data_IF_314155939864
#
_entry.id   IF_314155939864
#
_cell.length_a   1.000
_cell.length_b   1.000
_cell.length_c   1.000
_cell.angle_alpha   90.00
_cell.angle_beta   90.00
_cell.angle_gamma   90.00
#
_symmetry.space_group_name_H-M   'P 1'
#
loop_
_entity.id
_entity.type
_entity.pdbx_description
1 polymer ?
#
# COMPACT_ATOMS: atom_id res chain seq x y z
N UNK A 1 -45.76 -81.55 -10.00
CA UNK A 1 -44.59 -80.87 -10.08
C UNK A 1 -44.34 -79.46 -10.47
N UNK A 2 -44.23 -78.56 -9.48
CA UNK A 2 -44.62 -77.35 -9.43
C UNK A 2 -42.58 -76.44 -8.87
N UNK A 3 -42.58 -75.88 -10.46
CA UNK A 3 -41.38 -75.13 -10.20
C UNK A 3 -41.69 -73.39 -9.87
N UNK A 4 -40.99 -73.26 -8.81
CA UNK A 4 -41.06 -72.23 -8.13
C UNK A 4 -39.95 -71.00 -8.13
N UNK A 5 -40.05 -70.04 -9.46
CA UNK A 5 -39.13 -69.10 -9.66
C UNK A 5 -39.24 -68.15 -8.37
N UNK A 6 -37.77 -68.03 -7.89
CA UNK A 6 -37.57 -66.89 -6.87
C UNK A 6 -36.91 -65.98 -7.49
N UNK A 7 -37.65 -64.71 -7.89
CA UNK A 7 -37.26 -63.31 -8.93
C UNK A 7 -36.51 -62.84 -6.89
N UNK A 8 -35.02 -62.72 -7.22
CA UNK A 8 -34.23 -61.85 -6.51
C UNK A 8 -34.14 -60.27 -7.30
N UNK A 9 -34.69 -59.46 -6.27
CA UNK A 9 -34.67 -58.30 -6.58
C UNK A 9 -33.42 -57.32 -6.05
N UNK A 10 -32.68 -56.90 -6.61
CA UNK A 10 -31.03 -56.08 -6.09
C UNK A 10 -31.52 -54.50 -6.29
N UNK A 11 -31.54 -54.20 -4.87
CA UNK A 11 -32.04 -52.76 -4.46
C UNK A 11 -30.61 -52.63 -4.76
N UNK A 12 -30.28 -51.32 -6.02
CA UNK A 12 -29.34 -50.89 -5.61
C UNK A 12 -28.93 -49.23 -4.84
N UNK A 13 -28.32 -49.31 -3.93
CA UNK A 13 -28.30 -47.94 -3.09
C UNK A 13 -27.14 -46.79 -3.82
N UNK A 14 -27.91 -46.04 -4.35
CA UNK A 14 -27.19 -44.90 -5.22
C UNK A 14 -26.89 -44.02 -4.02
N UNK A 15 -25.72 -43.92 -3.61
CA UNK A 15 -25.17 -43.02 -2.56
C UNK A 15 -25.17 -41.75 -3.56
N UNK A 16 -25.75 -40.72 -3.54
CA UNK A 16 -25.14 -39.46 -3.88
C UNK A 16 -23.98 -38.55 -2.91
N UNK A 17 -22.72 -38.68 -3.06
CA UNK A 17 -22.32 -38.11 -2.50
C UNK A 17 -22.44 -36.73 -3.15
N UNK A 18 -23.22 -35.42 -1.89
CA UNK A 18 -23.24 -34.41 -2.21
C UNK A 18 -21.65 -34.03 -1.62
N UNK A 19 -20.92 -33.46 -2.30
CA UNK A 19 -19.77 -32.78 -1.99
C UNK A 19 -19.86 -31.53 -1.84
N UNK A 20 -19.90 -30.86 -0.70
CA UNK A 20 -19.94 -29.70 0.14
C UNK A 20 -18.92 -28.71 -0.68
N UNK A 21 -19.13 -27.99 -1.73
CA UNK A 21 -18.25 -27.26 -2.17
C UNK A 21 -18.35 -25.53 -1.46
N UNK A 22 -16.89 -26.07 -1.08
CA UNK A 22 -16.24 -24.80 0.19
C UNK A 22 -16.44 -23.70 -1.02
N UNK A 23 -16.85 -22.91 -0.44
CA UNK A 23 -16.75 -21.30 -1.68
C UNK A 23 -15.14 -21.49 -1.22
N UNK A 24 -14.35 -21.03 -2.28
CA UNK A 24 -12.61 -20.79 -1.93
C UNK A 24 -13.21 -19.57 -1.35
N UNK A 25 -12.59 -18.74 -0.61
CA UNK A 25 -12.45 -17.18 -0.26
C UNK A 25 -12.03 -16.76 -0.74
N UNK A 26 -12.06 -16.10 -1.70
CA UNK A 26 -11.89 -15.32 -2.67
C UNK A 26 -10.62 -14.82 -2.04
N UNK A 27 -8.86 -14.51 -2.19
CA UNK A 27 -7.66 -13.98 -1.47
C UNK A 27 -8.26 -12.22 -1.53
N UNK A 28 -8.61 -12.05 0.12
CA UNK A 28 -8.80 -10.86 0.21
C UNK A 28 -7.75 -9.65 -0.51
N UNK A 29 -8.02 -8.68 -1.60
CA UNK A 29 -7.36 -7.74 -2.10
C UNK A 29 -6.46 -6.91 -0.86
N UNK A 30 -5.25 -7.10 -0.18
CA UNK A 30 -4.24 -6.44 0.91
C UNK A 30 -3.54 -5.37 0.12
N UNK A 31 -3.36 -4.60 0.49
CA UNK A 31 -2.68 -3.26 0.20
C UNK A 31 -1.47 -3.02 1.29
N UNK A 32 -0.23 -2.77 0.92
CA UNK A 32 0.59 -2.37 2.08
C UNK A 32 1.24 -1.40 2.28
N UNK A 33 0.97 -0.03 3.40
CA UNK A 33 1.48 1.19 3.11
C UNK A 33 2.88 1.08 4.07
N UNK A 34 4.08 1.11 2.84
CA UNK A 34 5.39 0.92 3.56
C UNK A 34 5.94 2.34 3.57
N UNK A 35 6.30 2.85 4.63
CA UNK A 35 6.95 4.46 4.84
C UNK A 35 7.56 4.48 6.32
N UNK A 36 7.63 5.98 6.52
CA UNK A 36 8.46 6.31 7.72
C UNK A 36 7.14 6.31 8.85
N UNK A 37 7.37 7.27 9.53
CA UNK A 37 7.03 8.16 10.26
C UNK A 37 5.41 8.40 10.21
N UNK A 38 4.79 8.83 8.58
CA UNK A 38 3.79 9.57 7.92
C UNK A 38 2.53 8.22 8.03
N UNK A 39 3.30 6.98 7.54
CA UNK A 39 2.75 5.84 7.21
C UNK A 39 2.48 5.73 8.73
N UNK A 40 3.60 5.03 9.10
CA UNK A 40 3.39 4.63 11.07
C UNK A 40 2.16 5.45 11.96
N UNK A 41 1.53 6.27 11.42
CA UNK A 41 1.03 7.38 12.43
C UNK A 41 1.06 7.41 13.42
N UNK A 42 2.19 8.30 13.74
CA UNK A 42 3.35 8.84 14.90
C UNK A 42 2.56 9.87 15.34
N UNK A 43 2.22 9.86 16.64
CA UNK A 43 1.60 10.73 17.60
C UNK A 43 0.28 10.82 17.59
N UNK A 44 -0.52 9.90 16.49
CA UNK A 44 -1.79 9.77 16.79
C UNK A 44 -2.71 8.50 17.32
N UNK A 45 -3.51 8.56 17.69
CA UNK A 45 -4.50 7.62 18.37
C UNK A 45 -4.56 6.44 17.56
N UNK A 46 -5.28 5.17 18.17
CA UNK A 46 -5.62 4.33 17.13
C UNK A 46 -7.10 4.00 16.16
N UNK A 47 -6.97 3.84 15.41
CA UNK A 47 -7.78 4.55 14.49
C UNK A 47 -7.88 5.57 13.22
N UNK A 48 -6.28 6.37 13.92
CA UNK A 48 -6.17 7.79 13.50
C UNK A 48 -5.19 7.74 12.18
N UNK A 49 -4.34 6.82 11.90
CA UNK A 49 -3.65 6.42 11.11
C UNK A 49 -4.05 6.90 9.59
N UNK A 50 -3.00 6.72 8.57
CA UNK A 50 -3.50 7.17 7.57
C UNK A 50 -4.02 5.99 6.96
N UNK A 51 -3.17 4.63 7.18
CA UNK A 51 -3.88 3.78 6.49
C UNK A 51 -5.17 2.91 7.56
N UNK A 52 -5.45 3.43 8.57
CA UNK A 52 -6.83 3.11 9.24
C UNK A 52 -8.02 3.56 8.88
N UNK A 53 -7.30 5.19 8.25
CA UNK A 53 -8.66 5.98 7.44
C UNK A 53 -8.48 5.42 5.96
N UNK A 54 -7.39 5.21 5.14
CA UNK A 54 -7.60 4.60 3.83
C UNK A 54 -8.47 3.25 3.68
N UNK A 55 -8.11 2.53 4.28
CA UNK A 55 -8.83 1.21 4.38
C UNK A 55 -10.86 1.72 4.55
N UNK A 56 -10.52 2.53 5.90
CA UNK A 56 -12.15 2.89 6.26
C UNK A 56 -12.81 4.22 4.97
N UNK A 57 -12.06 4.96 3.85
CA UNK A 57 -12.59 5.23 3.21
C UNK A 57 -12.53 4.19 1.74
N UNK A 58 -11.81 3.15 1.64
CA UNK A 58 -11.91 2.13 0.40
C UNK A 58 -13.58 1.45 1.05
N UNK A 59 -13.65 1.08 2.38
CA UNK A 59 -14.75 0.11 2.88
C UNK A 59 -15.60 1.04 2.40
N UNK A 60 -16.14 2.31 2.20
CA UNK A 60 -17.07 3.26 2.65
C UNK A 60 -17.27 3.29 0.91
N UNK A 61 -16.40 3.04 -0.13
CA UNK A 61 -16.71 3.05 -1.05
C UNK A 61 -17.29 1.70 -2.18
N UNK A 62 -17.46 0.22 -1.26
CA UNK A 62 -17.98 -0.82 -1.39
C UNK A 62 -16.13 -1.71 -1.49
N UNK A 63 -15.50 -1.32 -1.78
CA UNK A 63 -13.90 -2.06 -1.72
C UNK A 63 -13.85 -2.98 -0.43
N UNK A 64 -13.68 -4.23 -0.27
CA UNK A 64 -13.28 -5.02 0.61
C UNK A 64 -12.26 -5.38 0.67
N UNK A 65 -11.50 -4.18 0.73
CA UNK A 65 -9.70 -4.02 1.29
C UNK A 65 -9.11 -3.65 2.69
N UNK A 66 -7.96 -4.68 2.92
CA UNK A 66 -6.96 -4.60 4.14
C UNK A 66 -6.11 -3.85 3.68
N UNK A 67 -5.99 -2.68 4.15
CA UNK A 67 -4.40 -1.92 4.27
C UNK A 67 -4.03 -1.64 5.66
N UNK A 68 -2.53 -3.05 4.85
CA UNK A 68 -1.96 -3.65 6.30
C UNK A 68 -0.34 -2.10 6.65
N UNK A 69 -0.59 -1.90 7.91
CA UNK A 69 0.44 -0.99 8.57
C UNK A 69 1.96 -1.16 7.76
N UNK A 70 2.81 -0.89 7.24
CA UNK A 70 4.41 -0.90 7.13
C UNK A 70 5.48 0.11 7.40
N UNK A 71 4.88 0.86 8.20
CA UNK A 71 5.49 2.66 8.39
C UNK A 71 6.11 1.78 9.65
N UNK A 72 7.85 2.95 9.25
CA UNK A 72 8.60 2.80 10.77
C UNK A 72 9.16 3.72 11.18
N UNK A 73 8.57 4.19 12.18
CA UNK A 73 8.66 5.99 12.64
C UNK A 73 10.56 6.35 12.32
N UNK A 74 10.96 7.50 11.49
CA UNK A 74 12.47 8.08 11.67
C UNK A 74 13.01 7.25 10.21
N UNK A 75 12.29 6.10 9.48
CA UNK A 75 12.89 5.25 8.51
C UNK A 75 13.48 6.82 7.13
N UNK A 76 14.74 5.93 7.13
CA UNK A 76 15.36 6.78 6.01
C UNK A 76 14.94 5.91 4.99
N UNK A 77 15.01 6.51 3.39
CA UNK A 77 15.04 4.86 2.25
C UNK A 77 16.13 3.93 2.19
N UNK A 78 17.06 4.26 3.36
CA UNK A 78 18.25 3.12 3.67
C UNK A 78 17.59 1.92 4.67
N UNK A 79 16.59 2.75 5.13
CA UNK A 79 16.21 1.74 6.35
C UNK A 79 15.27 1.23 6.00
N UNK A 80 14.44 1.76 5.20
CA UNK A 80 13.34 1.10 4.62
C UNK A 80 13.45 0.15 3.05
N UNK A 81 14.75 -0.03 2.70
CA UNK A 81 15.70 -0.83 1.84
C UNK A 81 15.51 -1.87 2.45
N UNK A 82 16.64 -1.66 3.87
CA UNK A 82 16.79 -2.90 4.96
C UNK A 82 15.85 -3.96 5.17
N UNK A 83 14.64 -2.96 4.94
CA UNK A 83 13.51 -4.18 5.67
C UNK A 83 12.77 -4.50 4.61
N UNK A 84 12.73 -4.12 3.75
CA UNK A 84 11.69 -4.27 2.56
C UNK A 84 11.17 -5.81 2.35
N UNK A 85 11.68 -6.50 2.16
CA UNK A 85 11.63 -8.15 1.84
C UNK A 85 10.47 -8.56 3.17
N UNK A 86 11.24 -8.45 4.33
CA UNK A 86 10.18 -9.14 5.33
C UNK A 86 9.11 -8.37 6.00
N UNK A 87 9.00 -6.63 5.39
CA UNK A 87 7.84 -5.69 5.71
C UNK A 87 6.88 -5.91 5.03
N UNK A 88 6.70 -6.58 3.10
CA UNK A 88 5.91 -6.46 2.24
C UNK A 88 5.81 -8.35 2.06
N UNK A 89 4.57 -8.42 2.49
CA UNK A 89 4.66 -10.41 2.48
C UNK A 89 4.49 -10.31 0.69
N UNK A 90 3.80 -12.14 0.38
CA UNK A 90 3.90 -12.42 -1.12
C UNK A 90 3.14 -12.09 -0.99
N UNK A 91 2.26 -12.26 -2.16
CA UNK A 91 0.99 -11.86 -2.17
C UNK A 91 0.59 -10.82 -1.92
N UNK A 92 0.97 -9.64 -1.58
CA UNK A 92 0.54 -7.91 -1.40
C UNK A 92 0.08 -7.90 -2.78
N UNK A 93 -1.09 -7.51 -2.83
CA UNK A 93 -1.56 -6.64 -4.30
C UNK A 93 -1.45 -5.71 -4.50
N UNK A 94 -0.66 -4.31 -3.87
CA UNK A 94 -0.24 -3.17 -4.51
C UNK A 94 0.40 -3.11 -2.83
N UNK A 95 1.48 -1.89 -3.24
CA UNK A 95 2.27 -1.39 -2.08
C UNK A 95 2.63 0.12 -2.45
N UNK A 96 1.62 0.94 -1.51
CA UNK A 96 1.84 2.37 -1.11
C UNK A 96 3.30 2.23 -0.77
N UNK A 97 4.30 3.07 -1.49
CA UNK A 97 5.71 3.32 -0.90
C UNK A 97 5.73 4.72 -0.76
N UNK A 98 6.06 5.21 0.34
CA UNK A 98 6.55 6.64 1.00
C UNK A 98 7.23 6.66 1.71
N UNK A 99 8.37 6.74 1.54
CA UNK A 99 9.80 7.37 2.14
C UNK A 99 10.87 8.13 1.65
N UNK A 100 11.47 8.78 2.13
CA UNK A 100 12.76 9.66 1.71
C UNK A 100 12.29 11.37 2.49
N UNK A 101 11.23 11.31 3.24
CA UNK A 101 11.62 12.19 4.01
C UNK A 101 12.36 12.92 5.10
N UNK A 102 12.83 11.74 5.80
CA UNK A 102 13.50 11.99 6.43
C UNK A 102 15.38 12.17 6.30
N UNK A 103 15.63 10.92 5.18
CA UNK A 103 16.50 11.63 4.28
C UNK A 103 16.79 13.14 3.66
N UNK A 104 15.80 13.60 3.29
CA UNK A 104 15.41 14.97 3.59
C UNK A 104 16.16 15.84 4.22
N UNK A 105 15.13 15.64 5.87
CA UNK A 105 15.19 16.12 6.99
C UNK A 105 16.29 16.09 7.71
N UNK A 106 17.57 15.08 7.37
CA UNK A 106 18.66 14.57 7.58
C UNK A 106 19.92 15.28 6.80
N UNK A 107 19.62 15.90 5.42
CA UNK A 107 20.60 16.35 4.94
C UNK A 107 21.41 15.20 4.11
N UNK A 108 20.78 14.23 3.97
CA UNK A 108 21.46 12.92 2.98
C UNK A 108 21.38 13.42 1.75
N UNK A 109 22.21 13.49 0.66
CA UNK A 109 21.98 13.53 -0.66
C UNK A 109 21.21 12.72 -1.32
N UNK A 110 20.45 13.71 -2.17
CA UNK A 110 19.42 13.24 -3.01
C UNK A 110 19.79 12.04 -3.99
N UNK A 111 20.78 11.43 -3.90
CA UNK A 111 21.28 10.15 -5.20
C UNK A 111 21.29 9.15 -4.14
N UNK A 112 21.40 8.96 -2.95
CA UNK A 112 21.75 8.14 -2.01
C UNK A 112 20.02 7.57 -1.86
N UNK A 113 19.03 8.47 -1.47
CA UNK A 113 17.98 8.13 -2.05
C UNK A 113 17.00 7.95 -2.92
N UNK A 114 17.30 8.20 -3.96
CA UNK A 114 17.11 7.60 -5.17
C UNK A 114 17.54 6.03 -5.28
N UNK A 115 18.92 6.13 -5.44
CA UNK A 115 19.30 5.01 -5.37
C UNK A 115 18.58 4.08 -4.51
N UNK A 116 18.31 4.21 -3.36
CA UNK A 116 17.55 3.08 -2.03
C UNK A 116 15.77 2.94 -2.89
N UNK A 117 15.15 4.03 -2.98
CA UNK A 117 13.94 4.01 -3.89
C UNK A 117 13.73 3.12 -4.88
N UNK A 118 15.15 3.33 -5.98
CA UNK A 118 15.50 2.82 -7.66
C UNK A 118 15.43 1.03 -6.69
N UNK A 119 16.30 0.78 -6.09
CA UNK A 119 16.52 -0.86 -5.83
C UNK A 119 14.95 -1.13 -5.12
N UNK A 120 14.58 -0.45 -4.20
CA UNK A 120 13.02 -1.00 -3.77
C UNK A 120 12.29 -1.19 -4.60
N UNK A 121 12.00 -0.67 -5.99
CA UNK A 121 11.07 -0.64 -6.97
C UNK A 121 11.22 -1.72 -7.75
N UNK A 122 12.91 -1.94 -8.07
CA UNK A 122 13.45 -2.94 -8.42
C UNK A 122 13.29 -4.20 -8.02
N UNK A 123 12.89 -4.36 -6.70
CA UNK A 123 12.61 -5.89 -5.67
C UNK A 123 11.25 -6.10 -6.39
N UNK A 124 10.07 -4.84 -5.37
CA UNK A 124 8.94 -5.23 -5.96
C UNK A 124 8.50 -5.74 -7.04
N UNK A 125 9.13 -4.89 -8.55
CA UNK A 125 9.06 -5.43 -9.66
C UNK A 125 9.24 -7.06 -9.73
N UNK A 126 10.68 -7.19 -9.45
CA UNK A 126 11.14 -8.96 -9.26
C UNK A 126 9.72 -9.59 -8.91
N UNK A 127 9.21 -9.29 -7.58
CA UNK A 127 8.11 -10.26 -7.31
C UNK A 127 6.95 -9.92 -7.93
N UNK A 128 6.89 -9.07 -8.78
CA UNK A 128 5.23 -9.03 -9.58
C UNK A 128 4.50 -8.21 -8.54
N UNK A 129 4.64 -7.34 -7.86
CA UNK A 129 4.07 -6.56 -6.76
C UNK A 129 3.99 -5.32 -6.78
N UNK A 130 2.66 -4.72 -7.39
CA UNK A 130 2.80 -3.56 -8.30
C UNK A 130 2.62 -1.94 -7.17
N UNK A 131 3.25 -0.76 -7.01
CA UNK A 131 3.23 0.13 -6.52
C UNK A 131 2.33 1.28 -7.11
N UNK A 132 2.13 2.60 -5.90
CA UNK A 132 1.91 3.44 -6.26
C UNK A 132 3.36 4.04 -5.39
N UNK A 133 3.73 4.84 -5.99
CA UNK A 133 4.70 5.42 -5.32
C UNK A 133 4.29 7.11 -4.85
N UNK A 134 4.46 7.19 -3.40
CA UNK A 134 3.83 8.12 -2.65
C UNK A 134 5.61 9.42 -2.73
N UNK A 135 5.24 10.83 -3.34
CA UNK A 135 6.39 11.28 -3.59
C UNK A 135 6.13 12.24 -2.26
N UNK A 136 8.01 12.68 -2.10
CA UNK A 136 7.86 14.18 -0.90
C UNK A 136 8.36 15.06 -1.68
N UNK A 137 8.34 15.94 -1.09
CA UNK A 137 8.94 17.56 -1.30
C UNK A 137 9.98 17.63 -0.08
N UNK A 138 11.46 19.06 -1.27
CA UNK A 138 12.57 19.35 -0.37
C UNK A 138 12.23 20.41 0.60
N UNK A 139 12.13 20.32 1.47
CA UNK A 139 11.51 21.87 2.43
C UNK A 139 12.55 23.33 2.04
N UNK A 140 11.91 24.27 1.45
CA UNK A 140 12.27 25.20 1.20
C UNK A 140 13.55 25.52 1.36
N UNK A 141 14.16 25.87 2.93
CA UNK A 141 15.65 26.18 3.61
C UNK A 141 16.58 25.56 3.29
N UNK A 142 16.41 23.94 2.31
CA UNK A 142 17.47 23.27 1.74
C UNK A 142 18.21 23.91 0.77
N UNK A 143 17.70 24.67 0.07
CA UNK A 143 18.76 25.49 -0.72
C UNK A 143 17.81 25.21 -2.65
N UNK A 144 18.37 25.59 -3.40
CA UNK A 144 17.16 25.27 -5.03
C UNK A 144 17.76 24.00 -5.65
N UNK A 145 18.96 24.33 -5.02
CA UNK A 145 19.46 22.87 -5.96
C UNK A 145 19.44 21.37 -5.15
N UNK A 146 19.32 21.57 -3.90
CA UNK A 146 19.08 20.20 -3.31
C UNK A 146 17.37 20.18 -3.59
N UNK A 147 16.79 21.28 -3.55
CA UNK A 147 14.82 21.11 -3.87
C UNK A 147 14.78 20.40 -5.28
N UNK A 148 16.00 21.05 -6.57
CA UNK A 148 15.06 20.68 -7.68
C UNK A 148 16.00 18.99 -7.74
N UNK A 149 17.00 18.19 -7.03
CA UNK A 149 17.66 17.38 -7.48
C UNK A 149 16.46 16.45 -6.65
N UNK A 150 16.18 16.50 -5.10
CA UNK A 150 15.35 16.17 -4.40
C UNK A 150 13.93 15.90 -5.02
N UNK A 151 13.12 16.51 -5.72
CA UNK A 151 12.26 16.57 -6.27
C UNK A 151 11.93 15.85 -7.07
N UNK A 152 12.53 15.63 -8.32
CA UNK A 152 12.81 15.04 -9.25
C UNK A 152 13.11 13.65 -9.23
N UNK A 153 13.52 13.00 -7.87
CA UNK A 153 13.45 11.99 -7.75
C UNK A 153 12.46 10.63 -8.47
N UNK A 154 11.35 11.21 -7.44
CA UNK A 154 9.51 10.73 -7.73
C UNK A 154 9.34 10.22 -8.98
N UNK A 155 8.91 11.31 -9.94
CA UNK A 155 9.05 11.10 -11.01
C UNK A 155 9.64 10.31 -12.19
N UNK A 156 10.83 10.83 -12.01
CA UNK A 156 11.87 9.81 -12.88
C UNK A 156 11.81 8.59 -12.39
N UNK A 157 11.21 8.30 -11.21
CA UNK A 157 11.46 6.43 -11.10
C UNK A 157 10.06 6.43 -11.12
N UNK A 158 8.95 6.89 -11.31
CA UNK A 158 7.65 6.78 -11.46
C UNK A 158 7.68 5.96 -12.99
N UNK A 159 8.52 6.97 -13.96
CA UNK A 159 8.83 7.09 -15.33
C UNK A 159 9.34 5.88 -15.84
N UNK A 160 10.42 5.72 -14.95
CA UNK A 160 11.49 3.99 -15.08
C UNK A 160 10.70 3.05 -14.97
N UNK A 161 9.63 3.23 -13.89
CA UNK A 161 9.32 1.54 -13.44
C UNK A 161 7.52 1.60 -14.15
N UNK A 162 7.14 2.67 -14.87
CA UNK A 162 5.85 2.68 -15.53
C UNK A 162 4.48 2.50 -14.26
N UNK A 163 5.23 3.00 -13.11
CA UNK A 163 4.29 3.18 -11.63
C UNK A 163 3.65 4.43 -11.40
N UNK A 164 2.50 4.16 -10.80
CA UNK A 164 1.42 5.40 -10.49
C UNK A 164 2.81 6.00 -9.88
N UNK A 165 2.50 7.41 -9.79
CA UNK A 165 2.87 8.85 -9.04
C UNK A 165 1.82 9.21 -8.40
N UNK A 166 1.79 9.70 -7.13
CA UNK A 166 0.97 10.79 -6.13
C UNK A 166 2.55 11.26 -5.71
N UNK A 167 2.26 12.93 -6.41
CA UNK A 167 3.59 13.32 -6.31
C UNK A 167 3.79 14.07 -4.89
N UNK A 168 2.77 14.13 -4.20
CA UNK A 168 3.44 14.90 -2.74
C UNK A 168 2.61 14.16 -1.68
N UNK A 169 2.88 12.99 -0.83
CA UNK A 169 2.07 12.98 0.11
C UNK A 169 1.33 13.69 1.01
N UNK A 170 1.95 14.81 1.66
CA UNK A 170 1.33 15.74 2.29
C UNK A 170 0.90 16.87 1.48
N UNK A 171 0.38 16.71 0.54
CA UNK A 171 -0.41 17.61 -0.36
C UNK A 171 -1.54 18.19 0.40
N UNK A 172 -1.47 19.68 0.27
CA UNK A 172 -2.69 19.59 1.52
C UNK A 172 -2.66 20.13 3.03
N UNK A 173 -1.43 19.68 3.32
CA UNK A 173 -1.37 19.32 4.82
C UNK A 173 -0.07 20.08 5.09
N UNK A 174 1.15 20.19 4.53
CA UNK A 174 2.23 20.89 4.49
C UNK A 174 2.10 22.30 4.71
N UNK A 175 2.53 23.00 5.43
CA UNK A 175 2.47 24.51 5.82
C UNK A 175 0.82 24.94 6.09
N UNK A 176 0.40 23.80 7.03
CA UNK A 176 -1.00 24.55 7.84
C UNK A 176 -1.24 23.78 8.92
N UNK A 177 -1.29 24.68 9.90
CA UNK A 177 -0.68 24.60 11.15
C UNK A 177 -1.72 23.80 11.64
N UNK A 178 -2.85 24.07 11.49
CA UNK A 178 -4.17 23.48 12.31
C UNK A 178 -4.39 22.02 11.45
N UNK A 179 -3.70 21.49 11.14
CA UNK A 179 -3.43 20.27 9.97
C UNK A 179 -2.63 19.51 10.65
N UNK A 180 -1.50 20.11 11.27
CA UNK A 180 -0.39 19.47 11.66
C UNK A 180 -0.19 19.04 13.20
N UNK A 181 0.69 18.41 14.07
CA UNK A 181 1.09 18.25 14.92
C UNK A 181 1.89 19.97 15.69
N UNK A 182 1.79 19.63 16.41
CA UNK A 182 2.81 20.91 17.74
C UNK A 182 4.24 21.05 16.73
N UNK A 183 4.66 19.91 16.39
CA UNK A 183 5.58 19.45 15.82
C UNK A 183 6.21 20.13 14.29
N UNK A 184 5.35 20.48 14.05
CA UNK A 184 4.80 21.24 12.38
C UNK A 184 5.03 20.25 11.47
N UNK A 185 5.30 19.03 11.42
CA UNK A 185 5.72 17.89 10.30
C UNK A 185 4.88 16.47 10.07
N UNK A 186 4.48 17.07 11.03
CA UNK A 186 3.26 15.46 11.37
C UNK A 186 2.06 15.78 11.30
N UNK A 187 0.63 14.94 10.15
CA UNK A 187 -0.30 15.53 10.05
C UNK A 187 -1.28 15.09 11.55
N UNK A 188 -1.71 16.20 12.21
CA UNK A 188 -2.86 15.90 13.00
C UNK A 188 -4.28 14.49 12.49
N UNK A 189 -4.97 14.17 12.93
CA UNK A 189 -6.37 13.69 12.48
C UNK A 189 -6.94 14.50 11.73
N UNK A 190 -7.29 15.68 11.39
CA UNK A 190 -7.87 16.01 10.60
C UNK A 190 -6.26 16.22 8.96
N UNK A 191 -5.36 16.39 9.10
CA UNK A 191 -4.41 16.28 8.29
C UNK A 191 -4.28 15.27 7.37
N UNK A 192 -4.65 13.86 8.80
CA UNK A 192 -4.84 12.73 7.94
C UNK A 192 -6.31 12.46 6.82
N UNK A 193 -7.04 12.76 7.46
CA UNK A 193 -8.42 13.30 6.61
C UNK A 193 -8.20 13.51 5.12
N UNK A 194 -7.50 14.91 5.37
CA UNK A 194 -7.31 15.71 4.18
C UNK A 194 -6.35 14.56 3.00
N UNK A 195 -5.02 13.91 3.73
CA UNK A 195 -4.09 13.02 2.60
C UNK A 195 -4.87 11.85 2.17
N UNK A 196 -6.23 11.21 2.98
CA UNK A 196 -6.86 10.09 2.30
C UNK A 196 -7.23 10.93 1.32
N UNK A 197 -8.72 11.79 1.26
CA UNK A 197 -9.38 12.34 0.75
C UNK A 197 -8.44 12.63 -0.75
N UNK A 198 -7.33 13.22 -0.81
CA UNK A 198 -6.65 13.61 -1.82
C UNK A 198 -5.74 12.73 -2.32
N UNK A 199 -5.79 11.62 -1.64
CA UNK A 199 -4.74 10.27 -2.38
C UNK A 199 -5.62 9.39 -3.10
N UNK A 200 -6.88 9.17 -2.35
CA UNK A 200 -7.80 8.10 -2.68
C UNK A 200 -8.52 7.82 -4.37
N UNK A 201 -8.25 9.33 -4.96
CA UNK A 201 -8.86 8.69 -6.02
C UNK A 201 -7.73 8.21 -7.19
N UNK A 202 -6.21 8.37 -6.45
CA UNK A 202 -4.60 7.60 -7.16
C UNK A 202 -4.85 6.02 -6.71
N UNK A 203 -5.68 5.82 -5.69
CA UNK A 203 -5.37 4.56 -4.90
C UNK A 203 -6.50 3.87 -5.62
N UNK A 204 -7.44 4.32 -6.09
CA UNK A 204 -8.53 3.90 -6.69
C UNK A 204 -8.43 2.79 -7.81
N UNK A 205 -7.37 3.57 -8.58
CA UNK A 205 -6.90 4.11 -10.11
C UNK A 205 -5.26 3.35 -10.04
N UNK A 206 -5.31 2.71 -8.97
CA UNK A 206 -3.96 1.77 -8.89
C UNK A 206 -4.58 0.55 -8.66
N UNK A 207 -5.64 0.13 -7.63
CA UNK A 207 -6.73 -1.08 -7.91
C UNK A 207 -6.89 -1.50 -9.06
N UNK A 208 -7.37 -0.52 -9.68
CA UNK A 208 -8.36 -0.78 -10.93
C UNK A 208 -7.06 -1.33 -12.12
N UNK A 209 -6.27 -0.88 -11.79
CA UNK A 209 -5.13 -1.48 -12.90
C UNK A 209 -4.42 -2.71 -12.50
N UNK A 210 -4.88 -3.28 -11.45
CA UNK A 210 -3.66 -4.80 -11.09
C UNK A 210 -5.22 -5.44 -10.90
N UNK A 211 -6.87 -5.18 -10.95
CA UNK A 211 -8.13 -6.39 -10.94
C UNK A 211 -8.29 -6.23 -12.43
N UNK A 212 -7.67 -5.99 -13.62
CA UNK A 212 -8.08 -5.74 -14.94
C UNK A 212 -7.50 -7.31 -14.66
N UNK A 213 -8.31 -8.40 -16.29
CA UNK A 213 -7.93 -9.40 -16.80
C UNK A 213 -6.35 -10.12 -17.14
N UNK A 214 -5.94 -10.96 -15.80
CA UNK A 214 -4.62 -11.40 -16.05
C UNK A 214 -4.86 -12.51 -16.89
#
# INVERSE_FOLDING_TARGET
>A
MAFKHRFAAALMLFLAVCGAITPARAATFTIVGFGDSLMAGFGLGPGQGFTDRLQAALKAKGLDITVANAGVSGDTSSGGLARLDWSVPDGTRLVILELGANDMLRGVAPDIAEKNLDAMLGKLKQRNIPVLLAGMRAAPNLGADYQKTFDAIYPKLAAKYAVRLYPFFLDGVAGHPDLQLEDGLHPNPKGVDVIVERILPTVERAIADNDGPS
#
